data_IF_199959991555
#
_entry.id   IF_199959991555
#
_cell.length_a   1.000
_cell.length_b   1.000
_cell.length_c   1.000
_cell.angle_alpha   90.00
_cell.angle_beta   90.00
_cell.angle_gamma   90.00
#
_symmetry.space_group_name_H-M   'P 1'
#
loop_
_entity.id
_entity.type
_entity.pdbx_description
1 polymer ?
#
# COMPACT_ATOMS: atom_id res chain seq x y z
N UNK A 1 24.98 10.89 1.45
CA UNK A 1 23.76 11.22 1.35
C UNK A 1 22.91 11.31 0.37
N UNK A 2 23.19 12.05 -0.85
CA UNK A 2 22.05 11.76 -2.05
C UNK A 2 21.87 10.68 -2.19
N UNK A 3 22.42 9.64 -2.86
CA UNK A 3 22.27 7.90 -3.14
C UNK A 3 21.53 7.40 -1.82
N UNK A 4 21.72 7.63 -0.86
CA UNK A 4 21.11 6.64 -0.13
C UNK A 4 19.50 6.96 -0.07
N UNK A 5 19.16 8.68 0.38
CA UNK A 5 18.00 9.41 0.15
C UNK A 5 17.39 8.96 -1.62
N UNK A 6 18.54 8.58 -2.70
CA UNK A 6 17.49 8.25 -3.45
C UNK A 6 17.05 6.94 -3.46
N UNK A 7 18.01 6.09 -3.33
CA UNK A 7 17.48 4.89 -3.18
C UNK A 7 16.23 4.04 -2.43
N UNK A 8 16.28 4.63 -1.25
CA UNK A 8 15.03 4.84 -0.08
C UNK A 8 13.81 5.39 -0.56
N UNK A 9 13.57 6.53 -1.70
CA UNK A 9 12.94 6.73 -2.53
C UNK A 9 12.52 6.37 -3.76
N UNK A 10 13.44 5.24 -4.28
CA UNK A 10 13.10 4.00 -5.38
C UNK A 10 12.42 3.50 -4.52
N UNK A 11 12.92 2.47 -3.42
CA UNK A 11 12.54 1.14 -2.90
C UNK A 11 11.04 1.70 -2.53
N UNK A 12 10.27 3.04 -1.49
CA UNK A 12 9.35 3.55 -1.03
C UNK A 12 8.32 3.59 -2.24
N UNK A 13 8.60 4.32 -3.71
CA UNK A 13 7.68 4.42 -4.65
C UNK A 13 7.28 2.60 -5.55
N UNK A 14 8.63 2.17 -5.53
CA UNK A 14 8.10 0.38 -5.80
C UNK A 14 7.35 -0.41 -4.84
N UNK A 15 7.53 -0.22 -3.39
CA UNK A 15 6.79 -0.43 -2.58
C UNK A 15 5.66 -0.65 -2.49
N UNK A 16 5.09 1.21 -2.91
CA UNK A 16 3.70 1.65 -2.78
C UNK A 16 2.64 0.97 -4.33
N UNK A 17 3.26 1.01 -5.43
CA UNK A 17 2.82 0.64 -6.67
C UNK A 17 2.95 -0.97 -6.45
N UNK A 18 3.53 -1.52 -6.00
CA UNK A 18 3.10 -2.73 -5.71
C UNK A 18 2.35 -3.51 -4.64
N UNK A 19 1.98 -2.87 -3.89
CA UNK A 19 1.18 -3.10 -2.70
C UNK A 19 -0.23 -2.48 -3.23
N UNK A 20 -0.12 -1.52 -3.78
CA UNK A 20 -1.84 -0.51 -4.51
C UNK A 20 -1.83 -1.68 -5.61
N UNK A 21 -1.23 -2.34 -6.22
CA UNK A 21 -1.52 -3.06 -7.60
C UNK A 21 -2.41 -4.25 -6.57
N UNK A 22 -1.54 -4.99 -5.69
CA UNK A 22 -2.28 -6.37 -4.68
C UNK A 22 -3.39 -6.00 -4.05
N UNK A 23 -3.78 -4.90 -3.27
CA UNK A 23 -4.59 -4.31 -2.43
C UNK A 23 -6.36 -3.81 -3.64
N UNK A 24 -5.61 -3.42 -5.09
CA UNK A 24 -6.65 -2.92 -6.06
C UNK A 24 -7.40 -4.76 -6.88
N UNK A 25 -6.32 -5.85 -6.71
CA UNK A 25 -6.59 -6.92 -6.98
C UNK A 25 -7.25 -7.77 -6.04
N UNK A 26 -6.81 -7.55 -4.63
CA UNK A 26 -7.74 -8.42 -3.68
C UNK A 26 -9.33 -7.70 -3.82
N UNK A 27 -9.02 -6.21 -3.83
CA UNK A 27 -10.51 -5.42 -3.54
C UNK A 27 -11.53 -6.18 -4.77
N UNK A 28 -11.38 -6.44 -5.88
CA UNK A 28 -11.95 -7.15 -6.79
C UNK A 28 -12.62 -8.43 -6.39
N UNK A 29 -11.77 -9.29 -5.45
CA UNK A 29 -12.71 -10.32 -4.91
C UNK A 29 -13.99 -10.29 -4.03
N UNK A 30 -13.84 -8.93 -3.92
CA UNK A 30 -15.54 -8.29 -2.68
C UNK A 30 -16.34 -8.20 -3.74
N UNK A 31 -17.46 -8.53 -3.10
CA UNK A 31 -18.80 -8.00 -4.17
C UNK A 31 -19.16 -6.97 -3.74
N UNK A 32 -18.12 -4.99 -3.78
CA UNK A 32 -18.69 -4.41 -2.99
C UNK A 32 -20.05 -3.58 -3.65
N UNK A 33 -20.17 -4.22 -4.96
CA UNK A 33 -21.22 -3.78 -5.49
C UNK A 33 -23.03 -4.14 -4.52
N UNK A 34 -22.65 -5.12 -4.10
CA UNK A 34 -24.06 -5.60 -3.03
C UNK A 34 -23.65 -4.96 -1.76
N UNK A 35 -22.90 -4.65 -1.49
CA UNK A 35 -22.63 -3.68 0.39
C UNK A 35 -23.08 -1.78 -0.48
N UNK A 36 -23.46 -1.35 -1.44
CA UNK A 36 -23.54 -0.44 -1.67
C UNK A 36 -25.46 -0.03 -2.10
N UNK A 37 -25.60 0.97 -2.25
CA UNK A 37 -26.90 1.72 -2.64
C UNK A 37 -27.25 1.29 -4.42
N UNK A 38 -27.52 0.59 -4.72
CA UNK A 38 -28.18 0.55 -6.52
C UNK A 38 -28.65 1.78 -6.63
N UNK A 39 -27.81 1.77 -7.78
CA UNK A 39 -27.69 2.98 -9.04
C UNK A 39 -26.91 4.28 -8.37
N UNK A 40 -25.73 3.72 -7.79
CA UNK A 40 -24.67 4.75 -7.28
C UNK A 40 -23.12 4.14 -7.57
N UNK A 41 -23.04 3.88 -8.58
CA UNK A 41 -22.03 3.41 -9.47
C UNK A 41 -20.93 4.34 -9.25
N UNK A 42 -20.43 5.38 -9.74
CA UNK A 42 -19.83 6.13 -9.72
C UNK A 42 -19.17 6.01 -8.24
N UNK A 43 -20.26 6.58 -6.98
CA UNK A 43 -19.82 6.82 -5.46
C UNK A 43 -18.88 5.25 -5.08
N UNK A 44 -19.66 4.03 -5.59
CA UNK A 44 -18.79 2.73 -5.71
C UNK A 44 -17.40 2.88 -5.77
N UNK A 45 -16.88 3.64 -7.45
CA UNK A 45 -15.66 3.45 -7.93
C UNK A 45 -14.96 4.52 -7.36
N UNK A 46 -15.53 5.22 -6.79
CA UNK A 46 -14.41 6.43 -5.83
C UNK A 46 -14.00 5.80 -4.86
N UNK A 47 -14.81 5.46 -4.15
CA UNK A 47 -14.95 4.62 -2.66
C UNK A 47 -13.88 3.83 -2.80
N UNK A 48 -14.27 2.67 -3.66
CA UNK A 48 -12.77 1.74 -4.23
C UNK A 48 -11.53 2.22 -4.36
N UNK A 49 -11.03 3.16 -5.23
CA UNK A 49 -10.27 3.88 -5.12
C UNK A 49 -9.49 4.31 -4.45
N UNK A 50 -10.64 5.04 -3.20
CA UNK A 50 -9.71 5.87 -1.87
C UNK A 50 -9.26 4.42 -1.04
N UNK A 51 -10.37 3.60 -0.83
CA UNK A 51 -9.78 2.11 0.26
C UNK A 51 -8.29 1.85 -0.48
N UNK A 52 -8.13 1.10 -2.06
CA UNK A 52 -7.06 0.98 -2.64
C UNK A 52 -5.74 1.76 -2.03
N UNK A 53 -5.81 2.88 -2.08
CA UNK A 53 -4.78 4.05 -1.84
C UNK A 53 -4.52 3.65 -0.16
N UNK A 54 -5.74 3.46 0.48
CA UNK A 54 -5.64 3.82 1.84
C UNK A 54 -5.03 2.47 2.37
N UNK A 55 -5.45 1.60 1.91
CA UNK A 55 -4.98 0.41 2.49
C UNK A 55 -4.00 -0.42 1.68
N UNK A 56 -3.67 0.16 0.71
CA UNK A 56 -2.03 -0.05 -0.03
C UNK A 56 -1.07 0.73 0.49
N UNK A 57 -1.12 1.74 0.82
CA UNK A 57 -0.18 3.34 1.32
C UNK A 57 0.31 2.74 2.84
N UNK A 58 -0.60 1.59 3.45
CA UNK A 58 -0.69 1.82 4.61
C UNK A 58 0.38 0.16 4.72
N UNK A 59 -0.25 -0.65 4.20
CA UNK A 59 0.55 -2.22 3.93
C UNK A 59 1.87 -1.62 3.65
N UNK A 60 2.47 -1.07 2.79
CA UNK A 60 3.51 -0.47 1.92
C UNK A 60 4.33 0.28 3.29
N UNK A 61 3.51 1.11 3.70
CA UNK A 61 4.65 1.80 5.30
C UNK A 61 5.09 0.63 6.32
N UNK A 62 3.83 -0.28 6.65
CA UNK A 62 4.50 -1.53 7.43
C UNK A 62 5.54 -2.28 7.07
N UNK A 63 5.09 -2.35 5.85
CA UNK A 63 6.84 -2.96 5.21
C UNK A 63 7.51 -2.11 5.06
N UNK A 64 7.98 -1.32 4.75
CA UNK A 64 8.95 -0.24 4.82
C UNK A 64 9.27 -0.02 5.90
N UNK A 65 8.55 0.23 6.92
CA UNK A 65 8.81 0.17 8.57
C UNK A 65 9.76 -1.31 9.26
N UNK A 66 8.91 -2.49 8.40
CA UNK A 66 9.38 -3.83 9.15
C UNK A 66 10.94 -4.21 8.43
N UNK A 67 11.09 -3.64 7.33
CA UNK A 67 12.11 -3.75 6.88
C UNK A 67 13.60 -2.73 7.35
N UNK A 68 13.04 -1.55 7.68
CA UNK A 68 13.88 -0.32 8.47
C UNK A 68 14.33 -0.96 9.95
N UNK A 69 13.24 -1.71 10.60
CA UNK A 69 13.59 -2.25 11.99
C UNK A 69 14.25 -3.48 11.60
N UNK A 70 14.31 -3.95 10.75
CA UNK A 70 14.93 -5.69 10.70
C UNK A 70 16.39 -4.91 10.21
N UNK A 71 16.79 -4.10 9.47
CA UNK A 71 18.27 -3.62 8.81
C UNK A 71 18.87 -3.14 10.46
N UNK A 72 18.22 -2.25 11.25
CA UNK A 72 18.40 -1.73 13.00
C UNK A 72 18.62 -2.82 13.91
N UNK A 73 17.57 -3.76 13.64
CA UNK A 73 17.87 -5.24 14.57
C UNK A 73 19.78 -5.23 14.26
N UNK A 74 20.48 -5.79 13.41
CA UNK A 74 21.53 -5.96 13.25
C UNK A 74 23.01 -5.23 14.27
N UNK A 75 22.31 -3.63 14.75
CA UNK A 75 22.85 -3.02 15.50
C UNK A 75 22.87 -3.35 17.05
N UNK A 76 21.78 -4.59 17.57
CA UNK A 76 22.36 -5.31 18.52
C UNK A 76 22.94 -6.55 19.14
N UNK A 77 22.90 -7.29 17.92
CA UNK A 77 24.25 -8.16 17.67
C UNK A 77 25.63 -7.95 17.34
N UNK A 78 25.99 -6.75 16.88
CA UNK A 78 26.79 -6.23 16.50
C UNK A 78 27.23 -5.87 17.49
#
# INVERSE_FOLDING_TARGET
MAHLLGQQALIAIVSHLLFITITWWALQGIHIERLMKPGKVMQTRVLLILITIAIGTSVSNFFLDYLGYSKSLTYLVK
#
